data_IF_848632478309
#
_entry.id   IF_848632478309
#
_cell.length_a   1.000
_cell.length_b   1.000
_cell.length_c   1.000
_cell.angle_alpha   90.00
_cell.angle_beta   90.00
_cell.angle_gamma   90.00
#
_symmetry.space_group_name_H-M   'P 1'
#
loop_
_entity.id
_entity.type
_entity.pdbx_description
1 polymer ?
#
# COMPACT_ATOMS: atom_id res chain seq x y z
N UNK A 1 47.49 39.59 -36.49
CA UNK A 1 46.57 40.54 -35.41
C UNK A 1 45.61 39.30 -35.37
N UNK A 2 45.01 38.99 -34.34
CA UNK A 2 44.02 38.10 -34.32
C UNK A 2 43.82 36.45 -33.27
N UNK A 3 43.35 37.24 -32.31
CA UNK A 3 42.83 35.90 -31.24
C UNK A 3 41.80 36.39 -30.35
N UNK A 4 40.40 36.23 -30.32
CA UNK A 4 39.67 36.41 -29.85
C UNK A 4 39.23 35.90 -28.68
N UNK A 5 39.19 36.49 -27.38
CA UNK A 5 39.02 35.81 -26.27
C UNK A 5 37.56 36.19 -25.45
N UNK A 6 36.60 35.14 -26.15
CA UNK A 6 35.26 34.66 -25.74
C UNK A 6 34.88 33.22 -25.20
N UNK A 7 34.61 33.46 -23.56
CA UNK A 7 33.51 32.86 -23.18
C UNK A 7 33.98 31.18 -22.85
N UNK A 8 34.78 31.58 -21.66
CA UNK A 8 34.41 29.94 -20.97
C UNK A 8 33.88 29.97 -19.60
N UNK A 9 32.40 30.87 -19.21
CA UNK A 9 31.45 31.21 -18.49
C UNK A 9 30.25 30.45 -18.84
N UNK A 10 30.01 29.49 -19.21
CA UNK A 10 28.88 28.93 -19.17
C UNK A 10 28.49 27.61 -19.17
N UNK A 11 29.23 26.76 -18.51
CA UNK A 11 28.67 25.02 -18.02
C UNK A 11 28.53 24.83 -16.72
N UNK A 12 28.90 25.58 -15.85
CA UNK A 12 28.29 25.15 -14.65
C UNK A 12 27.09 25.63 -14.30
N UNK A 13 26.67 26.84 -14.56
CA UNK A 13 26.11 27.78 -14.26
C UNK A 13 24.47 27.24 -14.63
N UNK A 14 24.71 26.19 -15.95
CA UNK A 14 23.38 25.87 -16.85
C UNK A 14 23.00 24.52 -16.24
N UNK A 15 23.95 23.99 -15.48
CA UNK A 15 24.06 22.62 -14.35
C UNK A 15 23.14 22.77 -13.56
N UNK A 16 23.41 24.23 -12.71
CA UNK A 16 22.83 24.70 -11.37
C UNK A 16 21.20 24.88 -11.78
N UNK A 17 21.58 25.42 -12.81
CA UNK A 17 19.30 26.52 -13.28
C UNK A 17 18.82 24.80 -13.69
N UNK A 18 19.01 24.09 -14.21
CA UNK A 18 18.37 22.72 -14.24
C UNK A 18 17.90 21.98 -13.33
N UNK A 19 18.63 22.23 -12.19
CA UNK A 19 18.55 21.63 -10.94
C UNK A 19 17.13 22.43 -10.43
N UNK A 20 16.75 23.21 -10.88
CA UNK A 20 15.65 24.14 -9.90
C UNK A 20 14.24 23.99 -10.78
N UNK A 21 13.97 22.64 -11.53
CA UNK A 21 12.80 23.23 -12.90
C UNK A 21 12.07 21.88 -12.50
N UNK A 22 12.36 20.85 -11.61
CA UNK A 22 11.81 19.44 -11.58
C UNK A 22 11.12 18.34 -10.05
N UNK A 23 10.63 19.64 -9.02
CA UNK A 23 10.39 19.26 -8.34
C UNK A 23 9.22 18.09 -8.31
N UNK A 24 9.38 16.93 -7.88
CA UNK A 24 7.82 16.34 -8.10
C UNK A 24 6.51 16.97 -6.83
N UNK A 25 5.28 16.73 -7.77
CA UNK A 25 4.06 16.90 -6.96
C UNK A 25 3.90 16.78 -5.29
N UNK A 26 3.56 17.29 -4.58
CA UNK A 26 3.89 16.70 -2.80
C UNK A 26 2.28 16.41 -2.31
N UNK A 27 1.49 15.91 -3.57
CA UNK A 27 0.21 15.49 -3.52
C UNK A 27 0.11 13.78 -2.89
N UNK A 28 -0.45 13.33 -2.30
CA UNK A 28 -0.74 11.80 -1.80
C UNK A 28 -0.01 11.24 -0.73
N UNK A 29 0.05 11.92 0.15
CA UNK A 29 0.34 11.44 1.82
C UNK A 29 -1.23 11.37 2.57
N UNK A 30 -2.49 9.69 1.87
CA UNK A 30 -3.19 9.73 2.47
C UNK A 30 -2.70 9.02 4.11
N UNK A 31 -3.17 9.55 4.93
CA UNK A 31 -3.33 9.01 5.98
C UNK A 31 -4.65 8.44 6.37
N UNK A 32 -4.33 7.25 6.33
CA UNK A 32 -5.40 5.79 6.86
C UNK A 32 -5.85 6.71 7.94
N UNK A 33 -7.06 7.02 8.33
CA UNK A 33 -7.68 7.29 9.68
C UNK A 33 -9.12 5.89 10.04
N UNK A 34 -8.70 4.87 11.18
CA UNK A 34 -10.00 4.05 11.17
C UNK A 34 -11.39 4.61 12.12
N UNK A 35 -12.18 4.10 11.31
CA UNK A 35 -13.68 4.33 11.77
C UNK A 35 -13.76 3.87 13.55
N UNK A 36 -14.36 4.46 14.35
CA UNK A 36 -14.33 4.32 15.78
C UNK A 36 -15.72 3.08 15.90
N UNK A 37 -15.92 2.28 16.74
CA UNK A 37 -16.49 1.48 17.00
C UNK A 37 -17.45 2.52 18.04
N UNK A 38 -19.10 2.06 17.56
CA UNK A 38 -20.26 2.40 18.04
C UNK A 38 -20.79 1.35 18.16
N UNK A 39 -21.31 0.72 19.38
CA UNK A 39 -21.75 -0.84 20.09
C UNK A 39 -22.78 -0.02 21.07
N UNK A 40 -24.19 0.04 20.74
CA UNK A 40 -25.00 0.32 21.51
C UNK A 40 -26.32 0.07 21.35
N UNK A 41 -26.91 -1.39 21.85
CA UNK A 41 -28.22 -1.62 22.13
C UNK A 41 -28.14 -2.85 23.47
N UNK A 42 -28.67 -2.06 24.31
CA UNK A 42 -29.26 -3.00 25.49
C UNK A 42 -30.25 -1.95 26.30
N UNK A 43 -31.86 -2.59 26.59
CA UNK A 43 -32.41 -3.32 26.82
C UNK A 43 -33.44 -3.37 27.23
N UNK A 44 -35.01 -2.67 27.48
CA UNK A 44 -35.55 -2.05 27.95
C UNK A 44 -36.84 -3.18 28.42
N UNK A 45 -36.63 -4.19 29.01
CA UNK A 45 -37.96 -4.53 29.81
C UNK A 45 -38.00 -4.17 31.30
N UNK A 46 -40.01 -3.79 31.05
CA UNK A 46 -40.13 -3.29 32.19
C UNK A 46 -41.57 -3.00 31.84
N UNK A 47 -42.60 -3.70 31.35
CA UNK A 47 -43.72 -3.45 31.96
C UNK A 47 -44.93 -4.29 32.49
N UNK A 48 -44.60 -4.91 33.87
CA UNK A 48 -45.86 -5.69 34.58
C UNK A 48 -46.94 -4.80 34.80
N UNK A 49 -48.27 -4.96 33.95
CA UNK A 49 -49.07 -4.55 34.23
C UNK A 49 -49.98 -6.21 34.45
N UNK A 50 -50.82 -6.82 35.86
CA UNK A 50 -51.73 -6.37 36.44
C UNK A 50 -53.21 -6.93 35.96
N UNK A 51 -53.86 -8.00 36.25
CA UNK A 51 -55.11 -8.54 36.94
C UNK A 51 -55.44 -8.80 35.28
N UNK A 52 -55.87 -9.31 35.06
CA UNK A 52 -56.94 -10.45 33.74
C UNK A 52 -57.56 -10.82 35.04
N UNK A 53 -59.02 -10.34 34.80
CA UNK A 53 -60.28 -11.33 35.54
C UNK A 53 -61.58 -10.38 34.37
N UNK A 54 -61.78 -10.66 33.45
CA UNK A 54 -63.17 -10.35 32.37
C UNK A 54 -63.24 -11.38 31.32
N UNK A 55 -64.22 -12.42 32.07
CA UNK A 55 -64.69 -13.05 30.45
C UNK A 55 -65.59 -12.69 29.58
N UNK A 56 -65.37 -13.03 28.47
CA UNK A 56 -66.09 -12.96 27.56
C UNK A 56 -65.88 -13.63 25.97
N UNK A 57 -66.05 -15.21 25.69
CA UNK A 57 -65.10 -15.65 24.49
C UNK A 57 -65.95 -15.16 23.18
N UNK A 58 -65.63 -14.09 22.30
CA UNK A 58 -65.53 -14.08 21.18
C UNK A 58 -64.35 -13.59 20.42
N UNK A 59 -64.16 -14.73 19.77
CA UNK A 59 -62.71 -14.72 19.21
C UNK A 59 -62.79 -14.85 17.71
N UNK A 60 -63.55 -14.75 16.94
CA UNK A 60 -63.12 -15.32 15.46
C UNK A 60 -61.90 -14.23 15.12
N UNK A 61 -61.01 -15.16 14.99
CA UNK A 61 -60.41 -15.41 13.38
C UNK A 61 -59.27 -16.47 13.63
N UNK A 62 -59.56 -17.72 13.06
CA UNK A 62 -58.28 -18.11 12.50
C UNK A 62 -57.83 -17.52 11.16
N UNK A 63 -56.59 -17.17 11.66
CA UNK A 63 -55.43 -16.45 10.25
C UNK A 63 -54.28 -16.26 11.15
N UNK A 64 -53.18 -17.16 11.96
CA UNK A 64 -52.49 -16.73 12.49
C UNK A 64 -50.86 -17.90 12.13
N UNK A 65 -51.02 -18.46 11.31
CA UNK A 65 -50.09 -19.80 11.04
C UNK A 65 -48.98 -19.07 9.98
N UNK A 66 -48.64 -17.94 9.59
CA UNK A 66 -47.74 -17.87 8.73
C UNK A 66 -46.68 -16.66 9.62
N UNK A 67 -46.15 -16.93 10.47
CA UNK A 67 -44.44 -16.18 10.95
C UNK A 67 -43.65 -17.46 11.89
N UNK A 68 -43.35 -17.91 10.67
CA UNK A 68 -41.60 -19.07 11.48
C UNK A 68 -41.10 -19.00 10.62
N UNK A 69 -41.27 -19.65 9.10
CA UNK A 69 -40.69 -19.99 8.08
C UNK A 69 -39.15 -19.36 7.44
N UNK A 70 -39.53 -18.21 7.35
CA UNK A 70 -38.39 -17.13 6.77
C UNK A 70 -37.18 -16.39 7.59
N UNK A 71 -37.05 -16.73 9.32
CA UNK A 71 -36.33 -16.77 9.82
C UNK A 71 -34.99 -16.94 9.57
N UNK A 72 -34.65 -18.63 9.27
CA UNK A 72 -33.24 -18.77 9.34
C UNK A 72 -32.47 -18.53 7.70
N UNK A 73 -33.94 -18.24 6.66
CA UNK A 73 -33.34 -18.05 5.15
C UNK A 73 -33.00 -16.25 5.26
N UNK A 74 -33.83 -15.38 6.15
CA UNK A 74 -32.90 -14.49 6.25
C UNK A 74 -31.61 -13.93 6.84
N UNK A 75 -31.71 -14.84 8.03
CA UNK A 75 -30.17 -14.81 8.21
C UNK A 75 -29.00 -15.74 7.55
N UNK A 76 -29.81 -16.97 6.74
CA UNK A 76 -28.26 -16.86 5.93
C UNK A 76 -27.85 -16.06 4.67
N UNK A 77 -29.29 -15.35 4.22
CA UNK A 77 -28.79 -14.54 3.19
C UNK A 77 -28.01 -13.22 3.96
N UNK A 78 -28.35 -13.11 5.35
CA UNK A 78 -27.65 -11.70 5.61
C UNK A 78 -25.67 -12.18 6.07
N UNK A 79 -25.48 -13.72 6.02
CA UNK A 79 -24.78 -14.45 6.11
C UNK A 79 -23.73 -14.32 5.34
N UNK A 80 -24.37 -14.67 4.12
CA UNK A 80 -23.69 -14.65 2.49
C UNK A 80 -23.54 -13.50 1.73
N UNK A 81 -24.40 -12.37 2.22
CA UNK A 81 -23.67 -10.93 2.08
C UNK A 81 -22.83 -10.81 2.60
N UNK A 82 -22.26 -11.08 4.19
CA UNK A 82 -21.60 -10.33 5.05
C UNK A 82 -19.87 -11.45 4.45
N UNK A 83 -20.20 -12.09 4.06
CA UNK A 83 -19.12 -13.33 3.78
C UNK A 83 -18.76 -12.71 2.08
N UNK A 84 -19.57 -12.19 1.32
CA UNK A 84 -19.19 -11.32 0.08
C UNK A 84 -18.82 -10.07 0.12
N UNK A 85 -19.29 -9.32 1.08
CA UNK A 85 -18.18 -7.93 1.74
C UNK A 85 -16.91 -8.60 2.10
N UNK A 86 -16.88 -9.30 2.75
CA UNK A 86 -15.11 -9.80 3.84
C UNK A 86 -14.53 -10.41 2.60
N UNK A 87 -15.01 -10.95 1.50
CA UNK A 87 -14.35 -11.57 0.73
C UNK A 87 -14.16 -10.48 -0.54
N UNK A 88 -14.30 -9.27 -1.16
CA UNK A 88 -14.04 -8.07 -1.58
C UNK A 88 -12.62 -7.68 -1.13
N UNK A 89 -13.29 -7.10 0.55
CA UNK A 89 -12.87 -6.43 1.13
C UNK A 89 -10.87 -7.48 1.26
N UNK A 90 -10.99 -8.58 1.40
CA UNK A 90 -9.65 -9.29 1.15
C UNK A 90 -9.22 -9.47 -0.11
N UNK A 91 -10.05 -9.12 -1.01
CA UNK A 91 -9.22 -9.02 -2.27
C UNK A 91 -8.55 -8.00 -2.74
N UNK A 92 -9.26 -6.92 -1.74
CA UNK A 92 -8.71 -5.28 -2.22
C UNK A 92 -7.39 -5.20 -1.43
N UNK A 93 -7.55 -5.79 -0.49
CA UNK A 93 -6.56 -5.96 0.32
C UNK A 93 -5.12 -6.75 0.10
N UNK A 94 -4.90 -8.11 -0.55
CA UNK A 94 -4.60 -8.19 -1.38
C UNK A 94 -3.96 -7.68 -2.20
N UNK A 95 -4.82 -7.01 -3.43
CA UNK A 95 -4.29 -6.41 -4.27
C UNK A 95 -3.13 -5.33 -3.82
N UNK A 96 -3.22 -4.75 -2.45
CA UNK A 96 -3.10 -3.49 -2.00
C UNK A 96 -1.51 -4.33 -1.73
N UNK A 97 -1.58 -5.56 -0.83
CA UNK A 97 -0.31 -5.92 -0.29
C UNK A 97 0.63 -6.70 -1.59
N UNK A 98 0.10 -7.08 -2.72
CA UNK A 98 0.91 -7.40 -3.33
C UNK A 98 1.47 -6.06 -4.66
N UNK A 99 1.25 -5.22 -4.43
CA UNK A 99 1.39 -3.51 -5.54
C UNK A 99 2.89 -3.46 -4.52
N UNK A 100 3.16 -3.43 -3.30
CA UNK A 100 4.33 -3.40 -3.03
C UNK A 100 5.46 -4.31 -3.13
N UNK A 101 5.78 -5.03 -3.96
CA UNK A 101 6.89 -6.18 -3.42
C UNK A 101 7.96 -6.05 -4.24
N UNK A 102 8.12 -4.69 -5.15
CA UNK A 102 9.59 -5.22 -6.42
C UNK A 102 10.75 -4.36 -5.85
N UNK A 103 10.35 -3.37 -4.89
CA UNK A 103 10.91 -2.30 -4.49
C UNK A 103 11.47 -2.33 -3.01
N UNK A 104 10.63 -3.19 -1.97
CA UNK A 104 11.19 -3.24 -1.01
C UNK A 104 11.69 -4.53 -1.25
N UNK A 105 11.58 -5.55 -1.83
CA UNK A 105 12.28 -6.65 -1.70
C UNK A 105 13.74 -6.18 -2.68
N UNK A 106 14.11 -5.58 -3.73
CA UNK A 106 15.29 -5.04 -4.23
C UNK A 106 15.87 -4.02 -2.81
N UNK A 107 15.24 -3.39 -2.05
CA UNK A 107 15.68 -2.99 -0.98
C UNK A 107 16.73 -3.90 0.38
N UNK A 108 15.92 -4.82 0.59
CA UNK A 108 16.55 -6.29 1.45
C UNK A 108 17.85 -6.90 0.98
N UNK A 109 17.57 -6.85 -0.40
CA UNK A 109 18.95 -7.72 -1.31
C UNK A 109 19.61 -6.96 -0.80
N UNK A 110 19.76 -5.30 -1.28
CA UNK A 110 20.83 -4.30 -1.33
C UNK A 110 21.38 -4.24 0.46
N UNK A 111 20.60 -4.60 1.28
CA UNK A 111 20.85 -4.82 2.75
C UNK A 111 21.50 -6.01 3.20
N UNK A 112 21.35 -6.89 2.60
CA UNK A 112 22.23 -8.72 2.43
C UNK A 112 23.18 -8.66 1.71
N UNK A 113 23.62 -7.45 1.00
CA UNK A 113 24.53 -7.41 -0.39
C UNK A 113 25.89 -6.20 0.52
N UNK A 114 24.99 -5.22 0.91
CA UNK A 114 26.22 -4.51 1.81
C UNK A 114 25.32 -4.07 3.23
N UNK A 115 25.74 -5.03 4.24
CA UNK A 115 25.66 -4.56 5.55
C UNK A 115 24.79 -2.70 6.01
N UNK A 116 23.82 -2.59 5.30
CA UNK A 116 23.23 -1.74 5.63
C UNK A 116 21.73 -1.14 6.18
N UNK A 117 21.57 -0.28 7.08
CA UNK A 117 20.22 0.30 7.03
C UNK A 117 19.12 0.18 5.97
N UNK A 118 18.18 0.07 5.92
CA UNK A 118 16.99 0.55 5.11
C UNK A 118 17.10 1.30 4.64
N UNK A 119 17.29 2.88 5.48
CA UNK A 119 16.98 4.23 4.69
C UNK A 119 18.86 3.82 3.57
N UNK A 120 19.56 3.83 3.73
CA UNK A 120 20.78 3.71 3.25
C UNK A 120 20.70 3.04 1.77
N UNK A 121 20.03 1.70 2.06
CA UNK A 121 19.88 0.94 0.94
C UNK A 121 18.75 1.51 -0.26
N UNK A 122 18.34 2.33 0.42
CA UNK A 122 17.03 3.22 -0.68
C UNK A 122 17.58 3.76 -1.50
N UNK A 123 18.54 4.73 -0.73
CA UNK A 123 19.54 5.87 -1.14
C UNK A 123 20.27 4.98 -2.29
N UNK A 124 21.05 3.90 -1.89
CA UNK A 124 21.40 3.24 -2.87
C UNK A 124 20.83 2.75 -4.03
N UNK A 125 19.54 2.02 -3.92
CA UNK A 125 18.55 2.04 -5.12
C UNK A 125 18.63 3.39 -6.41
N UNK A 126 17.87 4.36 -5.19
CA UNK A 126 17.90 5.85 -6.08
C UNK A 126 18.98 6.39 -6.89
N UNK A 127 20.30 6.50 -6.51
CA UNK A 127 21.45 6.37 -6.58
C UNK A 127 21.96 5.81 -7.87
N UNK A 128 21.56 4.41 -8.01
CA UNK A 128 21.74 3.59 -8.95
C UNK A 128 20.78 4.22 -10.10
N UNK A 129 19.57 4.06 -9.83
CA UNK A 129 18.68 4.94 -10.56
C UNK A 129 19.36 5.86 -11.49
N UNK A 130 19.85 7.01 -10.77
CA UNK A 130 20.28 7.90 -11.45
C UNK A 130 21.26 8.06 -12.31
N UNK A 131 22.31 6.99 -11.39
CA UNK A 131 23.53 7.21 -12.43
C UNK A 131 23.35 5.90 -13.88
N UNK A 132 22.08 5.25 -13.72
CA UNK A 132 22.16 3.94 -14.98
C UNK A 132 21.27 4.96 -15.75
N UNK A 133 20.18 5.97 -15.32
CA UNK A 133 19.13 6.77 -16.19
C UNK A 133 18.16 5.56 -16.35
N UNK A 134 18.06 4.75 -15.64
CA UNK A 134 16.73 3.73 -15.45
C UNK A 134 15.72 3.88 -14.20
N UNK A 135 14.52 3.91 -14.54
CA UNK A 135 13.60 4.22 -13.72
C UNK A 135 13.65 3.17 -11.78
N UNK A 136 13.26 3.49 -10.96
CA UNK A 136 13.88 2.74 -10.35
C UNK A 136 12.98 1.85 -10.43
N UNK A 137 11.88 1.64 -10.75
CA UNK A 137 11.11 0.62 -10.39
C UNK A 137 11.54 -0.51 -11.47
N UNK A 138 12.18 -0.51 -12.44
CA UNK A 138 12.85 -0.99 -13.33
C UNK A 138 14.52 -1.51 -13.07
N UNK A 139 14.83 -0.67 -12.36
CA UNK A 139 16.08 -1.17 -11.66
C UNK A 139 15.48 -2.22 -10.52
N UNK A 140 14.68 -1.94 -9.35
CA UNK A 140 14.19 -3.20 -8.78
C UNK A 140 13.93 -4.37 -9.39
N UNK A 141 12.97 -4.16 -10.18
CA UNK A 141 13.07 -5.52 -11.35
C UNK A 141 14.06 -6.47 -11.71
N UNK A 142 14.94 -5.53 -12.36
CA UNK A 142 16.58 -6.01 -12.69
C UNK A 142 17.02 -6.82 -11.62
N UNK A 143 16.91 -5.96 -10.77
CA UNK A 143 17.19 -6.88 -9.23
C UNK A 143 16.67 -7.87 -9.07
N UNK A 144 15.98 -8.40 -8.90
CA UNK A 144 14.58 -9.79 -8.44
C UNK A 144 15.17 -10.54 -9.36
N UNK A 145 15.09 -10.03 -11.23
CA UNK A 145 15.39 -11.15 -12.10
C UNK A 145 16.76 -11.74 -11.73
N UNK A 146 17.83 -10.56 -11.65
CA UNK A 146 18.82 -10.83 -11.15
C UNK A 146 19.48 -12.01 -10.68
N UNK A 147 18.40 -11.82 -9.54
CA UNK A 147 18.62 -13.20 -8.62
C UNK A 147 17.91 -14.71 -9.38
N UNK A 148 17.27 -14.88 -10.23
CA UNK A 148 16.32 -15.77 -11.02
C UNK A 148 17.13 -16.13 -11.44
N UNK A 149 18.25 -15.77 -12.32
CA UNK A 149 19.29 -15.97 -13.52
C UNK A 149 19.22 -15.16 -14.68
N UNK A 150 18.48 -13.79 -14.81
CA UNK A 150 18.39 -12.75 -15.92
C UNK A 150 19.53 -12.16 -15.36
N UNK A 151 20.09 -11.98 -16.61
CA UNK A 151 20.78 -10.93 -16.93
C UNK A 151 20.43 -9.68 -16.72
N UNK A 152 21.48 -8.90 -15.16
CA UNK A 152 20.71 -7.79 -15.02
C UNK A 152 21.49 -6.63 -15.63
N UNK A 153 20.86 -5.56 -16.51
CA UNK A 153 21.45 -4.53 -17.23
C UNK A 153 22.73 -4.43 -17.16
N UNK A 154 24.02 -4.05 -18.12
CA UNK A 154 25.20 -3.70 -18.01
C UNK A 154 25.08 -1.97 -17.02
N UNK A 155 24.30 -0.88 -17.32
CA UNK A 155 24.27 0.50 -16.94
C UNK A 155 24.00 0.36 -15.16
N UNK A 156 22.94 -1.02 -14.89
CA UNK A 156 22.42 -0.81 -13.74
C UNK A 156 23.08 -1.52 -12.81
N UNK A 157 24.05 -2.36 -13.53
CA UNK A 157 25.25 -3.58 -12.86
C UNK A 157 26.52 -2.81 -11.99
N UNK A 158 26.98 -2.11 -13.35
CA UNK A 158 28.15 -0.96 -13.17
C UNK A 158 27.85 -0.11 -11.82
N UNK A 159 26.26 0.57 -12.16
CA UNK A 159 26.21 1.60 -10.97
C UNK A 159 25.94 0.63 -9.86
N UNK A 160 25.30 -0.16 -9.47
CA UNK A 160 24.88 -0.85 -8.38
C UNK A 160 26.68 -1.19 -7.74
N UNK A 161 27.28 -1.43 -8.41
CA UNK A 161 28.57 -2.15 -8.04
C UNK A 161 29.80 -0.72 -7.65
N UNK A 162 29.51 0.45 -8.24
CA UNK A 162 29.91 1.43 -7.39
C UNK A 162 29.19 2.17 -6.26
N UNK A 163 27.76 2.01 -6.43
CA UNK A 163 27.12 2.16 -4.81
C UNK A 163 27.82 1.30 -3.71
N UNK A 164 27.75 -0.03 -3.92
CA UNK A 164 27.46 -0.50 -2.99
C UNK A 164 29.27 -0.70 -2.26
N UNK A 165 30.28 -0.44 -2.93
CA UNK A 165 31.85 0.01 -3.29
C UNK A 165 31.61 0.81 -1.89
N UNK A 166 30.90 2.06 -2.13
CA UNK A 166 30.76 3.25 -1.90
C UNK A 166 30.43 3.17 -0.09
N UNK A 167 29.00 2.47 0.03
CA UNK A 167 28.50 1.32 1.13
C UNK A 167 29.48 0.96 2.55
N UNK A 168 30.38 -0.07 1.54
CA UNK A 168 31.33 -0.93 2.38
C UNK A 168 32.81 -0.08 2.22
N UNK A 169 33.01 1.30 1.92
CA UNK A 169 34.02 1.59 2.52
C UNK A 169 33.65 3.10 3.26
N UNK A 170 32.31 3.41 3.48
CA UNK A 170 32.29 4.02 4.50
C UNK A 170 31.83 3.31 5.75
N UNK A 171 31.78 1.78 5.61
CA UNK A 171 31.44 1.18 6.83
C UNK A 171 32.29 0.56 7.48
N UNK A 172 33.48 1.08 6.98
CA UNK A 172 35.42 0.67 7.84
C UNK A 172 35.80 1.61 8.32
#
# INVERSE_FOLDING_TARGET
MGAATGSARTSVDRARRRAAATAPSRAETVAFHPPGRRHGVDGGTGRTGRTGEFANGEFVNGESAEASNGAPERQREQLRGQVEELRTEVEQLRQAAESRPVIDQARGMVMALAPCDAQTAWWVLVQVSQHSNVKLRRVARALVAGVEGTPVPEPVRGALAAALHRVRAASR
#
